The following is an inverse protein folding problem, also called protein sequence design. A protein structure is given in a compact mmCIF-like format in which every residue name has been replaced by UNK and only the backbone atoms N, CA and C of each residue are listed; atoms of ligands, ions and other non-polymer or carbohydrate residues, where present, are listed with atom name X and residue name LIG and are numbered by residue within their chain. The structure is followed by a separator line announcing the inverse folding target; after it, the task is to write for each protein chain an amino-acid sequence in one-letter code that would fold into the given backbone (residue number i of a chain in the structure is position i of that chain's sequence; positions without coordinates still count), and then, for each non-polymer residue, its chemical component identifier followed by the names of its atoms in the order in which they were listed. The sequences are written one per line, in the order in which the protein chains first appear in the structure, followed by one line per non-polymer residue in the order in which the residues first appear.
data_IF_865549487305
#
_entry.id   IF_865549487305
#
_cell.length_a   1.000
_cell.length_b   1.000
_cell.length_c   1.000
_cell.angle_alpha   90.00
_cell.angle_beta   90.00
_cell.angle_gamma   90.00
#
_symmetry.space_group_name_H-M   'P 1'
#
loop_
_entity.id
_entity.type
_entity.pdbx_description
1 polymer ?
#
# COMPACT_ATOMS: atom_id res chain seq x y z
N UNK A 1 8.76 12.55 -8.77
CA UNK A 1 8.39 11.09 -9.29
C UNK A 1 9.73 10.54 -9.48
N UNK A 2 10.28 9.64 -8.63
CA UNK A 2 11.36 8.94 -9.22
C UNK A 2 11.68 8.32 -10.92
N UNK A 3 12.77 8.83 -11.25
CA UNK A 3 12.94 7.92 -12.79
C UNK A 3 12.77 6.75 -12.84
N UNK A 4 12.22 6.26 -14.09
CA UNK A 4 12.03 4.79 -14.16
C UNK A 4 13.36 3.98 -13.69
N UNK A 5 13.26 2.76 -13.06
CA UNK A 5 14.38 2.05 -12.64
C UNK A 5 15.25 1.36 -14.10
N UNK A 6 14.29 1.37 -14.76
CA UNK A 6 15.17 0.50 -16.02
C UNK A 6 15.54 1.30 -17.18
N UNK A 7 15.30 2.97 -17.01
CA UNK A 7 16.10 3.59 -17.48
C UNK A 7 17.55 3.93 -16.97
N UNK A 8 17.17 4.07 -15.26
CA UNK A 8 18.79 4.33 -15.06
C UNK A 8 19.16 3.56 -14.73
N UNK A 9 19.31 2.27 -14.73
CA UNK A 9 19.92 1.00 -14.83
C UNK A 9 20.52 0.90 -16.19
N UNK A 10 19.74 1.36 -17.31
CA UNK A 10 20.29 1.08 -18.52
C UNK A 10 21.21 2.52 -19.00
N UNK A 11 21.18 3.52 -18.95
CA UNK A 11 21.54 5.09 -18.82
C UNK A 11 23.26 4.87 -18.25
N UNK A 12 23.13 4.22 -16.80
CA UNK A 12 24.46 3.48 -15.92
C UNK A 12 25.19 2.75 -16.67
N UNK A 13 24.49 1.71 -17.77
CA UNK A 13 25.41 0.85 -18.23
C UNK A 13 25.83 1.33 -19.77
N UNK A 14 25.33 2.09 -20.33
CA UNK A 14 25.98 3.25 -21.74
C UNK A 14 27.05 4.35 -20.90
N UNK A 15 26.54 4.61 -19.65
CA UNK A 15 27.85 5.60 -19.51
C UNK A 15 29.00 4.47 -18.87
N UNK A 16 28.79 3.56 -18.44
CA UNK A 16 30.43 2.26 -18.25
C UNK A 16 31.01 1.97 -19.59
N UNK A 17 29.64 1.74 -20.37
CA UNK A 17 30.43 1.41 -21.84
C UNK A 17 31.16 2.64 -22.54
N UNK A 18 30.65 3.89 -22.28
CA UNK A 18 31.47 4.61 -22.99
C UNK A 18 32.94 4.87 -21.85
N UNK A 19 32.82 4.97 -20.99
CA UNK A 19 33.80 5.25 -19.83
C UNK A 19 35.10 3.90 -19.85
N UNK A 20 34.39 3.01 -20.49
CA UNK A 20 35.53 1.67 -20.55
C UNK A 20 35.35 0.53 -19.17
N UNK A 21 34.14 0.98 -18.45
CA UNK A 21 34.48 0.55 -17.22
C UNK A 21 33.46 -0.76 -17.25
N UNK A 22 33.26 -1.19 -18.41
CA UNK A 22 32.58 -2.91 -17.88
C UNK A 22 34.02 -3.91 -18.60
N UNK A 23 33.20 -4.90 -17.73
CA UNK A 23 34.19 -6.19 -18.60
C UNK A 23 33.45 -6.39 -20.18
N UNK A 24 34.60 -7.17 -20.62
CA UNK A 24 34.78 -7.24 -22.00
C UNK A 24 33.29 -8.27 -22.52
N UNK A 25 33.23 -8.45 -21.66
CA UNK A 25 31.96 -9.93 -21.90
C UNK A 25 30.56 -9.15 -22.17
N UNK A 26 30.30 -8.03 -20.85
CA UNK A 26 29.51 -6.26 -21.48
C UNK A 26 29.57 -5.30 -22.07
N UNK A 27 30.77 -5.57 -22.79
CA UNK A 27 30.92 -4.42 -24.05
C UNK A 27 30.09 -5.39 -24.98
N UNK A 28 30.40 -6.08 -25.87
CA UNK A 28 29.92 -7.59 -26.36
C UNK A 28 28.87 -8.28 -25.75
N UNK A 29 28.18 -7.52 -26.06
CA UNK A 29 27.01 -8.49 -24.66
C UNK A 29 25.85 -9.84 -25.43
N UNK A 30 26.68 -10.11 -25.91
CA UNK A 30 26.30 -11.55 -26.77
C UNK A 30 25.71 -12.81 -25.84
N UNK A 31 24.60 -13.88 -26.21
CA UNK A 31 24.37 -14.75 -25.28
C UNK A 31 25.40 -15.14 -24.87
N UNK A 32 26.81 -15.72 -24.83
CA UNK A 32 27.56 -16.13 -24.54
C UNK A 32 28.58 -15.50 -23.82
N UNK A 33 28.62 -14.30 -23.83
CA UNK A 33 29.35 -13.66 -22.47
C UNK A 33 28.45 -13.44 -22.05
N UNK A 34 27.05 -12.96 -21.90
CA UNK A 34 26.38 -12.77 -21.26
C UNK A 34 26.53 -13.96 -19.96
N UNK A 35 26.44 -15.26 -20.36
CA UNK A 35 26.71 -16.39 -19.58
C UNK A 35 27.73 -16.75 -19.14
N UNK A 36 28.80 -15.93 -19.87
CA UNK A 36 30.30 -16.01 -19.00
C UNK A 36 30.46 -15.12 -18.09
N UNK A 37 29.71 -13.71 -17.91
CA UNK A 37 29.74 -12.64 -17.25
C UNK A 37 28.86 -13.09 -16.08
N UNK A 38 27.79 -14.17 -16.18
CA UNK A 38 26.60 -14.07 -15.20
C UNK A 38 27.92 -15.22 -14.39
N UNK A 39 28.38 -16.25 -14.55
CA UNK A 39 29.05 -17.15 -13.90
C UNK A 39 30.58 -16.29 -12.96
N UNK A 40 31.09 -15.42 -13.77
CA UNK A 40 31.89 -14.80 -13.28
C UNK A 40 31.74 -13.88 -11.58
N UNK A 41 30.30 -13.33 -12.05
CA UNK A 41 29.75 -12.31 -11.29
C UNK A 41 29.20 -13.41 -9.58
N UNK A 42 28.94 -14.58 -10.14
CA UNK A 42 28.13 -15.41 -9.23
C UNK A 42 29.45 -16.59 -8.41
N UNK A 43 30.66 -16.41 -9.23
CA UNK A 43 31.65 -16.99 -8.50
C UNK A 43 32.22 -15.62 -7.37
N UNK A 44 32.30 -14.72 -7.81
CA UNK A 44 33.15 -13.84 -7.04
C UNK A 44 32.35 -12.66 -6.08
N UNK A 45 30.93 -12.14 -6.12
CA UNK A 45 29.99 -11.73 -5.66
C UNK A 45 28.74 -12.03 -5.25
N UNK A 46 28.43 -13.33 -5.45
CA UNK A 46 27.14 -13.61 -5.35
C UNK A 46 26.82 -13.20 -4.07
N UNK A 47 25.54 -12.56 -3.39
CA UNK A 47 24.92 -12.81 -2.12
C UNK A 47 23.63 -13.27 -1.74
N UNK A 48 23.26 -13.74 -0.65
CA UNK A 48 21.91 -13.89 -1.04
C UNK A 48 20.49 -13.22 -0.69
N UNK A 49 20.99 -11.69 -1.31
CA UNK A 49 19.64 -10.99 -2.00
C UNK A 49 19.58 -10.95 -3.42
N UNK A 50 20.70 -11.52 -4.26
CA UNK A 50 20.82 -11.81 -5.59
C UNK A 50 19.65 -13.43 -5.92
N UNK A 51 19.67 -13.59 -4.94
CA UNK A 51 18.48 -15.42 -5.08
C UNK A 51 17.13 -14.54 -6.06
N UNK A 52 16.94 -13.38 -5.26
CA UNK A 52 15.41 -12.96 -5.72
C UNK A 52 15.38 -12.33 -7.25
N UNK A 53 16.63 -12.15 -7.65
CA UNK A 53 17.31 -11.32 -9.12
C UNK A 53 17.54 -12.60 -9.98
N UNK A 54 18.74 -13.65 -9.76
CA UNK A 54 18.65 -14.81 -10.24
C UNK A 54 17.09 -15.75 -10.55
N UNK A 55 16.78 -16.56 -9.50
CA UNK A 55 14.97 -16.69 -9.21
C UNK A 55 14.14 -16.05 -10.99
N UNK A 56 14.19 -14.86 -10.74
CA UNK A 56 13.27 -14.39 -11.85
C UNK A 56 13.54 -14.68 -13.16
N UNK A 57 15.37 -14.96 -13.18
CA UNK A 57 15.47 -14.57 -14.40
C UNK A 57 15.80 -16.31 -14.92
N UNK A 58 15.98 -17.27 -14.38
CA UNK A 58 16.61 -18.41 -15.04
C UNK A 58 15.04 -19.89 -14.60
N UNK A 59 13.95 -19.17 -13.37
CA UNK A 59 13.18 -19.96 -13.45
C UNK A 59 13.38 -21.10 -12.24
N UNK A 60 12.20 -21.34 -11.64
CA UNK A 60 12.75 -22.44 -10.05
C UNK A 60 14.09 -23.53 -10.03
N UNK A 61 15.11 -22.52 -10.33
CA UNK A 61 16.14 -23.92 -9.82
C UNK A 61 15.95 -24.22 -8.69
N UNK A 62 16.51 -25.59 -8.32
CA UNK A 62 16.33 -25.98 -6.82
C UNK A 62 17.36 -25.70 -6.01
N UNK A 63 16.66 -24.99 -5.30
CA UNK A 63 17.19 -23.97 -4.13
C UNK A 63 18.73 -24.56 -3.81
N UNK A 64 18.21 -26.31 -3.70
CA UNK A 64 19.55 -27.12 -2.62
C UNK A 64 20.79 -27.19 -3.63
N UNK A 65 20.54 -27.16 -5.04
CA UNK A 65 21.77 -27.20 -6.07
C UNK A 65 22.72 -25.78 -6.07
N UNK A 66 22.24 -24.92 -5.41
CA UNK A 66 22.90 -23.27 -5.98
C UNK A 66 22.89 -22.63 -6.72
N UNK A 67 23.00 -21.35 -7.31
CA UNK A 67 22.82 -20.85 -8.92
C UNK A 67 24.11 -21.03 -9.32
N UNK A 68 25.07 -21.36 -8.75
CA UNK A 68 26.71 -21.61 -9.51
C UNK A 68 26.43 -23.26 -10.67
N UNK A 69 25.44 -24.22 -10.29
CA UNK A 69 25.28 -25.43 -10.91
C UNK A 69 24.38 -24.60 -11.97
N UNK A 70 23.44 -23.77 -11.34
CA UNK A 70 22.19 -23.45 -12.90
C UNK A 70 22.67 -22.60 -13.63
N UNK A 71 23.65 -22.21 -13.97
CA UNK A 71 24.62 -21.22 -14.28
C UNK A 71 25.52 -21.54 -15.13
N UNK A 72 26.18 -23.16 -14.77
CA UNK A 72 26.97 -24.24 -15.34
C UNK A 72 26.30 -24.66 -16.34
N UNK A 73 24.66 -24.91 -15.83
CA UNK A 73 23.86 -26.15 -16.66
C UNK A 73 23.07 -25.13 -17.32
N UNK A 74 23.51 -23.93 -17.71
CA UNK A 74 22.51 -22.94 -18.25
C UNK A 74 22.81 -22.88 -20.00
N UNK A 75 22.36 -23.53 -20.91
CA UNK A 75 22.53 -22.67 -22.59
C UNK A 75 22.90 -21.54 -23.03
N UNK A 76 23.14 -20.98 -23.30
CA UNK A 76 23.39 -19.54 -24.06
C UNK A 76 22.50 -19.21 -24.79
N UNK A 77 21.44 -19.83 -25.46
CA UNK A 77 20.79 -19.49 -26.08
C UNK A 77 19.44 -18.35 -25.01
N UNK A 78 19.65 -19.26 -23.25
CA UNK A 78 18.59 -18.61 -22.21
C UNK A 78 18.53 -16.71 -22.48
N UNK A 79 19.79 -16.13 -22.87
CA UNK A 79 20.23 -14.74 -22.79
C UNK A 79 20.40 -14.48 -24.13
N UNK A 80 19.70 -15.15 -25.11
CA UNK A 80 19.05 -14.44 -26.34
C UNK A 80 18.40 -13.25 -26.40
N UNK A 81 16.82 -13.13 -25.53
CA UNK A 81 16.57 -11.92 -25.06
C UNK A 81 17.37 -10.90 -24.63
N UNK A 82 17.91 -11.07 -23.35
CA UNK A 82 18.53 -10.36 -23.04
C UNK A 82 19.66 -9.14 -23.66
N UNK A 83 20.39 -10.15 -24.67
CA UNK A 83 21.33 -9.51 -25.61
C UNK A 83 20.15 -8.70 -26.48
N UNK A 84 19.33 -8.98 -26.71
CA UNK A 84 18.36 -8.11 -27.37
C UNK A 84 17.94 -7.29 -27.00
N UNK A 85 17.54 -7.13 -25.68
CA UNK A 85 17.08 -5.78 -24.90
C UNK A 85 18.18 -4.89 -25.07
N UNK A 86 19.59 -5.39 -24.29
CA UNK A 86 20.77 -4.40 -24.64
C UNK A 86 20.69 -3.81 -25.98
N UNK A 87 21.18 -4.44 -26.87
CA UNK A 87 21.23 -4.08 -28.13
C UNK A 87 19.90 -2.75 -28.78
N UNK A 88 18.95 -2.63 -27.63
CA UNK A 88 17.78 -2.08 -27.84
C UNK A 88 16.76 -2.65 -29.23
N UNK A 89 16.81 -3.73 -29.15
CA UNK A 89 15.87 -4.59 -30.27
C UNK A 89 14.44 -4.52 -29.82
N UNK A 90 14.15 -4.40 -27.89
CA UNK A 90 13.20 -4.31 -27.87
C UNK A 90 12.74 -3.76 -27.00
N UNK A 91 10.74 -2.99 -27.36
CA UNK A 91 10.18 -1.87 -27.49
C UNK A 91 10.50 -2.00 -25.87
N UNK A 92 9.63 -2.97 -25.05
CA UNK A 92 9.20 -2.78 -24.04
C UNK A 92 9.89 -3.68 -23.21
N UNK A 93 11.00 -4.31 -22.56
CA UNK A 93 11.41 -5.05 -22.16
C UNK A 93 10.79 -5.65 -20.42
N UNK A 94 11.37 -6.06 -20.04
CA UNK A 94 10.51 -6.95 -18.89
C UNK A 94 11.71 -5.77 -17.87
N UNK A 95 11.17 -6.32 -16.20
CA UNK A 95 12.06 -5.63 -15.37
C UNK A 95 13.25 -6.38 -14.73
N UNK A 96 13.14 -7.85 -15.23
CA UNK A 96 13.66 -8.81 -14.59
C UNK A 96 15.49 -8.58 -15.50
N UNK A 97 15.48 -8.24 -16.70
CA UNK A 97 16.50 -7.79 -17.70
C UNK A 97 17.42 -7.07 -16.87
N UNK A 98 16.86 -5.81 -16.67
CA UNK A 98 17.64 -4.64 -15.74
C UNK A 98 17.92 -5.25 -14.25
N UNK A 99 17.21 -5.79 -13.68
CA UNK A 99 17.93 -6.51 -12.45
C UNK A 99 19.47 -7.33 -12.31
N UNK A 100 18.81 -8.06 -13.77
CA UNK A 100 20.10 -8.78 -14.21
C UNK A 100 21.35 -7.99 -14.14
N UNK A 101 20.87 -6.92 -15.38
CA UNK A 101 21.98 -6.15 -15.85
C UNK A 101 22.34 -4.90 -14.20
N UNK A 102 21.66 -4.59 -13.50
CA UNK A 102 22.50 -4.30 -12.37
C UNK A 102 23.16 -4.94 -11.43
N UNK A 103 22.77 -6.35 -11.31
CA UNK A 103 23.51 -7.14 -10.82
C UNK A 103 24.77 -7.61 -11.24
N UNK A 104 24.88 -7.46 -12.57
CA UNK A 104 26.17 -7.67 -13.32
C UNK A 104 27.13 -6.69 -13.54
N UNK A 105 26.33 -5.42 -12.98
CA UNK A 105 27.26 -4.16 -13.49
C UNK A 105 28.02 -4.03 -11.56
N UNK A 106 27.21 -4.38 -10.73
CA UNK A 106 27.36 -4.26 -9.41
C UNK A 106 26.58 -2.75 -9.12
N UNK A 107 25.79 -2.83 -9.61
CA UNK A 107 24.68 -0.88 -9.77
C UNK A 107 23.97 -1.10 -8.32
N UNK A 108 23.92 -0.39 -7.59
CA UNK A 108 23.17 -0.32 -6.05
C UNK A 108 21.72 1.09 -6.45
N UNK A 109 20.81 0.91 -5.96
CA UNK A 109 20.05 -0.38 -5.78
C UNK A 109 19.79 -1.64 -6.75
N UNK A 110 20.02 -3.16 -6.48
CA UNK A 110 20.33 -4.14 -7.46
C UNK A 110 18.81 -3.98 -7.70
N UNK A 111 17.91 -3.88 -7.13
CA UNK A 111 16.26 -4.22 -7.65
C UNK A 111 15.61 -3.16 -7.45
N UNK A 112 14.10 -3.12 -8.68
CA UNK A 112 13.51 -2.01 -8.75
C UNK A 112 12.86 -1.86 -7.56
N UNK A 113 12.48 -2.83 -6.94
CA UNK A 113 11.71 -2.69 -5.57
C UNK A 113 12.62 -1.69 -4.46
N UNK A 114 13.68 -2.33 -4.49
CA UNK A 114 15.15 -1.33 -3.17
C UNK A 114 15.01 -0.17 -3.88
N UNK A 115 15.20 -0.19 -5.28
CA UNK A 115 15.15 1.66 -5.96
C UNK A 115 14.22 2.32 -5.84
N UNK A 116 12.97 1.81 -5.62
CA UNK A 116 11.81 2.72 -5.59
C UNK A 116 11.14 2.54 -3.97
N UNK A 117 11.57 1.96 -3.11
CA UNK A 117 11.76 2.13 -1.80
C UNK A 117 12.76 2.96 -1.13
N UNK A 118 13.97 3.19 -1.38
CA UNK A 118 14.75 4.16 -1.09
C UNK A 118 14.40 5.80 -1.37
N UNK A 119 13.45 5.97 -2.32
CA UNK A 119 12.74 7.40 -2.02
C UNK A 119 11.49 7.48 -1.37
N UNK A 120 11.35 6.52 -0.52
CA UNK A 120 9.51 6.59 0.01
C UNK A 120 10.18 6.07 1.47
N UNK A 121 11.04 5.64 2.13
CA UNK A 121 11.51 5.36 3.27
C UNK A 121 11.68 6.72 3.78
N UNK A 122 10.75 6.78 4.95
CA UNK A 122 10.83 8.24 5.89
C UNK A 122 11.84 7.16 6.86
N UNK A 123 12.69 8.55 7.51
CA UNK A 123 13.51 8.34 7.97
C UNK A 123 12.72 7.86 9.52
N UNK A 124 12.84 6.90 10.16
CA UNK A 124 11.86 6.28 11.32
C UNK A 124 12.56 7.01 12.29
N UNK A 125 11.78 8.15 13.18
CA UNK A 125 12.43 9.12 14.08
C UNK A 125 12.73 7.31 14.81
N UNK A 126 13.85 7.34 15.23
CA UNK A 126 14.13 6.22 16.01
C UNK A 126 13.96 7.14 17.78
N UNK A 127 12.78 7.01 18.50
CA UNK A 127 12.43 7.56 19.51
C UNK A 127 13.64 7.34 20.69
N UNK A 128 14.19 8.21 21.41
CA UNK A 128 14.72 7.45 22.49
C UNK A 128 14.12 6.95 23.55
N UNK A 129 14.43 5.96 23.98
CA UNK A 129 14.43 4.64 24.98
C UNK A 129 15.22 3.98 24.91
N UNK A 130 16.49 4.33 25.56
CA UNK A 130 17.30 3.54 26.52
C UNK A 130 18.67 3.84 26.76
N UNK A 131 19.15 5.11 27.46
CA UNK A 131 20.14 5.11 27.83
C UNK A 131 20.36 3.87 29.16
N UNK A 132 21.09 2.90 29.26
CA UNK A 132 21.92 2.59 30.62
C UNK A 132 22.24 1.24 29.24
N UNK A 133 24.24 1.03 30.12
CA UNK A 133 25.19 1.80 30.73
C UNK A 133 26.86 0.63 29.78
N UNK A 134 27.55 1.49 30.48
CA UNK A 134 28.86 1.07 29.65
C UNK A 134 29.56 1.50 28.34
N UNK A 135 30.87 1.66 27.89
CA UNK A 135 31.65 2.17 28.85
C UNK A 135 32.66 3.45 28.66
N UNK A 136 33.39 4.46 29.64
CA UNK A 136 34.56 5.24 29.60
C UNK A 136 35.46 4.75 28.48
N UNK A 137 36.47 5.78 27.77
CA UNK A 137 36.18 7.30 28.19
C UNK A 137 37.52 7.52 27.29
N UNK A 138 37.44 8.87 26.87
CA UNK A 138 38.78 9.60 25.79
C UNK A 138 38.31 10.42 24.63
N UNK A 139 38.05 11.22 25.08
CA UNK A 139 38.71 12.80 24.43
C UNK A 139 39.67 12.67 23.57
N UNK A 140 39.57 13.53 22.57
CA UNK A 140 40.37 14.75 22.34
C UNK A 140 39.82 15.28 20.79
N UNK A 141 39.22 16.59 20.98
CA UNK A 141 39.37 17.58 20.14
C UNK A 141 39.58 17.75 18.51
N UNK A 142 38.75 18.39 17.76
CA UNK A 142 38.83 19.55 16.90
C UNK A 142 38.56 18.30 15.09
N UNK A 143 37.63 19.35 14.28
CA UNK A 143 37.21 20.28 14.17
C UNK A 143 36.53 20.64 12.99
N UNK A 144 35.19 21.15 12.90
CA UNK A 144 34.69 21.90 11.71
C UNK A 144 34.97 22.23 10.92
N UNK A 145 35.15 21.74 9.45
CA UNK A 145 34.69 22.27 8.24
C UNK A 145 34.01 21.68 6.78
N UNK A 146 33.05 22.31 6.13
CA UNK A 146 32.03 21.95 5.50
C UNK A 146 32.75 22.19 4.22
N UNK A 147 32.97 22.09 3.44
CA UNK A 147 32.94 22.43 2.22
C UNK A 147 32.84 21.40 0.80
N UNK A 148 31.02 21.90 0.18
CA UNK A 148 30.90 21.37 -1.46
C UNK A 148 31.66 22.23 -2.21
N UNK A 149 32.45 21.44 -3.14
CA UNK A 149 32.98 21.24 -4.64
C UNK A 149 33.15 20.58 -5.91
N UNK A 150 32.14 21.06 -6.82
CA UNK A 150 32.63 20.76 -8.04
C UNK A 150 32.55 21.87 -8.94
N UNK A 151 33.05 22.12 -10.20
CA UNK A 151 33.77 21.04 -10.99
C UNK A 151 34.95 22.43 -11.72
N UNK A 152 36.36 21.55 -12.16
CA UNK A 152 35.95 22.16 -13.69
C UNK A 152 37.94 21.24 -14.23
N UNK A 153 37.58 20.94 -15.41
CA UNK A 153 38.57 21.04 -16.78
C UNK A 153 39.74 20.45 -16.54
N UNK A 154 39.90 19.08 -17.51
CA UNK A 154 40.67 19.19 -18.92
C UNK A 154 42.50 18.74 -18.21
N UNK A 155 42.82 17.72 -18.79
CA UNK A 155 44.06 18.12 -19.70
C UNK A 155 44.21 16.58 -20.25
N UNK A 156 44.02 16.64 -21.50
CA UNK A 156 44.70 15.84 -22.70
C UNK A 156 46.28 15.44 -22.58
N UNK A 157 46.17 14.10 -22.85
CA UNK A 157 48.03 13.50 -23.50
C UNK A 157 47.92 12.33 -24.00
N UNK A 158 48.51 12.29 -25.51
CA UNK A 158 48.18 11.63 -26.76
C UNK A 158 48.78 9.70 -26.33
N UNK A 159 48.10 9.00 -26.80
CA UNK A 159 49.06 7.69 -27.92
C UNK A 159 50.17 6.79 -26.98
N UNK A 160 50.07 5.58 -27.23
CA UNK A 160 50.91 4.93 -28.16
C UNK A 160 50.53 3.51 -28.48
N UNK A 161 50.64 2.92 -29.26
CA UNK A 161 50.37 1.69 -30.06
C UNK A 161 51.31 0.85 -29.30
N UNK A 162 50.61 -0.10 -29.29
CA UNK A 162 51.28 -1.61 -29.67
C UNK A 162 50.64 -3.22 -29.48
N UNK A 163 50.02 -4.16 -30.25
CA UNK A 163 50.16 -5.51 -29.79
C UNK A 163 51.37 -6.40 -29.85
N UNK A 164 51.48 -7.32 -30.38
CA UNK A 164 50.56 -8.28 -30.45
C UNK A 164 51.23 -9.68 -29.91
N UNK A 165 50.92 -10.95 -29.23
CA UNK A 165 51.08 -12.05 -29.46
C UNK A 165 50.19 -13.40 -28.25
N UNK A 166 49.06 -13.86 -28.61
CA UNK A 166 49.50 -15.21 -29.01
C UNK A 166 49.61 -16.54 -28.66
N UNK A 167 48.78 -17.50 -28.44
CA UNK A 167 49.29 -19.00 -28.31
C UNK A 167 49.37 -19.27 -27.08
N UNK A 168 48.12 -20.07 -26.21
CA UNK A 168 48.10 -21.75 -26.26
C UNK A 168 46.96 -22.51 -25.44
N UNK A 169 46.18 -22.95 -26.13
CA UNK A 169 45.63 -24.24 -25.47
C UNK A 169 46.52 -25.71 -25.81
N UNK A 170 46.40 -26.89 -25.77
CA UNK A 170 45.39 -27.62 -25.24
C UNK A 170 45.41 -28.41 -24.18
N UNK A 171 44.39 -28.84 -23.54
CA UNK A 171 43.90 -30.54 -23.50
C UNK A 171 43.97 -30.71 -21.68
N UNK A 172 42.42 -31.47 -21.84
CA UNK A 172 41.85 -32.79 -22.35
C UNK A 172 42.21 -33.98 -21.40
N UNK A 173 41.30 -34.81 -21.47
CA UNK A 173 41.40 -35.87 -20.26
C UNK A 173 40.65 -36.16 -19.35
N UNK A 174 39.13 -36.88 -19.02
CA UNK A 174 39.04 -37.86 -19.04
C UNK A 174 39.19 -38.32 -17.28
N UNK A 175 38.29 -39.16 -17.06
CA UNK A 175 37.41 -40.76 -17.16
C UNK A 175 36.65 -40.93 -16.29
N UNK A 176 35.12 -41.27 -16.10
CA UNK A 176 34.36 -42.44 -14.97
C UNK A 176 33.48 -42.07 -14.01
N UNK A 177 32.42 -42.49 -13.83
CA UNK A 177 31.95 -43.92 -13.73
C UNK A 177 31.43 -44.00 -12.13
N UNK A 178 30.01 -44.41 -11.82
CA UNK A 178 29.43 -45.51 -11.19
C UNK A 178 28.63 -45.50 -9.87
N UNK A 179 27.18 -45.99 -10.07
CA UNK A 179 26.36 -46.51 -9.41
C UNK A 179 25.83 -46.26 -7.86
N UNK A 180 24.79 -45.52 -7.90
CA UNK A 180 23.42 -46.34 -7.44
C UNK A 180 23.16 -47.08 -6.13
N UNK A 181 22.20 -47.92 -5.54
CA UNK A 181 21.31 -46.64 -4.56
C UNK A 181 21.08 -47.77 -3.25
N UNK A 182 20.13 -47.23 -2.03
CA UNK A 182 19.06 -47.93 -1.40
C UNK A 182 18.04 -47.20 -1.00
N UNK A 183 16.74 -47.79 -1.04
CA UNK A 183 15.57 -46.95 -0.29
C UNK A 183 14.67 -47.86 1.22
N UNK A 184 14.04 -47.43 1.65
CA UNK A 184 13.46 -46.57 2.27
C UNK A 184 12.92 -47.48 4.09
N UNK A 185 12.46 -46.61 5.27
CA UNK A 185 12.39 -46.94 6.22
C UNK A 185 11.03 -46.28 6.54
N UNK A 186 9.67 -47.13 6.47
CA UNK A 186 8.14 -46.82 6.68
C UNK A 186 8.33 -47.08 8.95
N UNK A 187 7.43 -46.43 9.35
CA UNK A 187 6.57 -47.49 11.03
C UNK A 187 5.87 -46.21 11.22
N UNK A 188 4.63 -47.09 11.22
CA UNK A 188 3.26 -46.35 11.50
C UNK A 188 3.07 -46.21 13.16
N UNK A 189 1.92 -46.06 13.43
CA UNK A 189 0.51 -46.19 14.97
C UNK A 189 1.09 -45.33 15.82
N UNK A 190 0.39 -44.53 16.75
CA UNK A 190 -1.56 -45.08 16.64
C UNK A 190 -1.92 -44.27 17.51
N UNK A 191 -3.36 -44.07 17.96
CA UNK A 191 -4.43 -43.35 17.94
C UNK A 191 -4.70 -43.21 19.86
N UNK A 192 -4.94 -41.79 20.21
CA UNK A 192 -6.52 -41.96 21.03
C UNK A 192 -6.63 -40.84 21.30
N UNK A 193 -7.66 -40.81 21.62
CA UNK A 193 -9.02 -39.38 22.55
C UNK A 193 -8.83 -40.26 23.93
N UNK A 194 -9.70 -39.50 25.10
CA UNK A 194 -11.32 -39.39 25.68
C UNK A 194 -10.83 -38.90 27.26
N UNK A 195 -11.48 -38.22 27.27
CA UNK A 195 -12.63 -37.36 28.48
C UNK A 195 -12.29 -37.52 29.93
N UNK A 196 -12.72 -36.64 30.66
CA UNK A 196 -13.74 -36.44 31.19
C UNK A 196 -13.69 -36.67 32.85
N UNK A 197 -14.04 -35.53 33.81
CA UNK A 197 -14.87 -35.69 34.87
C UNK A 197 -15.28 -34.55 35.38
N UNK A 198 -16.38 -34.08 35.81
CA UNK A 198 -17.28 -33.27 36.45
C UNK A 198 -17.86 -33.58 37.80
N UNK A 199 -17.93 -32.85 38.95
CA UNK A 199 -18.91 -32.98 40.43
C UNK A 199 -19.19 -31.75 40.48
N UNK A 200 -20.85 -31.44 40.68
CA UNK A 200 -21.62 -31.26 41.35
C UNK A 200 -21.99 -30.38 42.50
N UNK A 201 -22.71 -29.15 42.29
CA UNK A 201 -23.97 -28.96 43.25
C UNK A 201 -24.01 -28.77 44.47
N UNK A 202 -25.52 -28.67 45.68
CA UNK A 202 -26.66 -28.02 45.18
C UNK A 202 -27.22 -26.86 46.42
N UNK A 203 -27.92 -26.01 45.64
CA UNK A 203 -29.35 -25.74 46.17
C UNK A 203 -29.65 -24.83 47.50
N UNK A 204 -30.79 -24.10 47.90
CA UNK A 204 -31.95 -23.37 47.35
C UNK A 204 -33.16 -22.43 48.18
N UNK A 205 -34.15 -22.02 47.62
CA UNK A 205 -35.08 -21.21 48.09
C UNK A 205 -34.83 -19.75 48.19
N UNK A 206 -35.60 -18.78 47.99
CA UNK A 206 -37.53 -18.89 48.35
C UNK A 206 -38.35 -17.65 47.94
N UNK A 207 -38.98 -17.58 47.20
CA UNK A 207 -40.75 -16.62 46.90
C UNK A 207 -40.36 -15.21 47.29
N UNK A 208 -41.22 -14.58 46.57
CA UNK A 208 -42.78 -14.50 46.43
C UNK A 208 -43.20 -13.32 45.74
N UNK A 209 -44.41 -13.50 45.35
CA UNK A 209 -45.77 -12.74 44.32
C UNK A 209 -45.94 -11.29 44.55
N UNK A 210 -46.18 -11.26 43.39
CA UNK A 210 -47.36 -9.72 42.57
C UNK A 210 -47.97 -9.07 43.64
N UNK A 211 -48.30 -7.75 42.98
CA UNK A 211 -49.43 -7.40 42.47
C UNK A 211 -50.15 -5.52 42.51
N UNK A 212 -50.59 -5.37 41.74
CA UNK A 212 -51.04 -3.86 40.89
C UNK A 212 -51.83 -3.03 41.80
N UNK A 213 -51.61 -2.01 42.26
CA UNK A 213 -52.88 -1.29 42.83
C UNK A 213 -52.51 0.43 42.32
N UNK A 214 -53.72 0.83 41.75
CA UNK A 214 -54.06 2.26 41.36
C UNK A 214 -54.69 3.07 42.95
N UNK A 215 -54.27 4.58 42.30
CA UNK A 215 -55.02 5.73 43.33
C UNK A 215 -54.32 6.44 42.77
N UNK A 216 -54.73 7.80 41.89
CA UNK A 216 -55.09 9.00 41.17
C UNK A 216 -55.60 10.14 42.93
N UNK A 217 -55.27 11.49 42.53
CA UNK A 217 -54.63 12.69 42.97
C UNK A 217 -55.08 13.47 44.61
N UNK A 218 -54.53 14.60 44.42
CA UNK A 218 -55.17 16.08 44.64
C UNK A 218 -54.55 17.11 43.43
N UNK A 219 -55.10 17.85 42.85
CA UNK A 219 -54.58 19.23 42.42
C UNK A 219 -53.77 20.09 43.50
N UNK A 220 -53.26 21.29 42.73
CA UNK A 220 -53.17 22.46 43.06
C UNK A 220 -53.10 23.30 42.33
N UNK A 221 -53.86 24.46 41.57
CA UNK A 221 -53.64 25.58 40.86
C UNK A 221 -52.74 26.62 41.39
N UNK A 222 -51.48 26.94 40.62
CA UNK A 222 -51.36 28.43 40.19
C UNK A 222 -50.52 29.02 39.34
N UNK A 223 -51.38 30.44 38.51
CA UNK A 223 -50.73 30.92 37.82
C UNK A 223 -49.73 31.74 38.36
N UNK A 224 -48.64 32.39 37.36
CA UNK A 224 -47.58 32.97 36.68
C UNK A 224 -47.05 33.24 36.57
N UNK A 225 -47.36 34.85 35.55
CA UNK A 225 -46.32 35.48 34.63
C UNK A 225 -45.10 35.02 33.29
N UNK A 226 -45.61 35.51 32.15
CA UNK A 226 -44.48 34.75 30.69
C UNK A 226 -43.46 35.61 31.07
N UNK A 227 -42.49 35.15 32.06
CA UNK A 227 -40.96 35.75 31.77
C UNK A 227 -40.03 35.62 30.24
N UNK A 228 -39.94 36.70 30.12
CA UNK A 228 -39.52 37.37 28.80
C UNK A 228 -37.92 36.36 29.22
N UNK A 229 -37.18 34.95 28.49
CA UNK A 229 -35.75 34.89 28.05
C UNK A 229 -35.56 35.67 27.37
N UNK A 230 -34.95 36.47 27.68
CA UNK A 230 -33.33 37.32 26.92
C UNK A 230 -32.54 36.34 26.27
N UNK A 231 -32.73 35.63 25.61
CA UNK A 231 -31.52 34.56 24.80
C UNK A 231 -30.19 35.58 24.94
N UNK A 232 -28.96 34.55 25.27
CA UNK A 232 -27.89 35.13 26.18
C UNK A 232 -27.49 34.16 24.73
N UNK A 233 -26.31 35.07 24.11
CA UNK A 233 -25.90 34.71 23.32
C UNK A 233 -24.73 33.31 23.51
N UNK A 234 -24.78 32.87 24.36
CA UNK A 234 -23.94 31.55 25.01
C UNK A 234 -25.06 30.16 24.84
N UNK A 235 -26.11 30.63 25.11
CA UNK A 235 -27.45 29.68 24.54
C UNK A 235 -26.70 29.13 22.95
N UNK A 236 -26.94 30.13 22.22
CA UNK A 236 -26.67 29.83 20.19
C UNK A 236 -25.16 29.21 20.06
N UNK A 237 -24.13 29.47 20.68
CA UNK A 237 -23.07 28.96 20.55
C UNK A 237 -23.46 27.49 21.07
N UNK A 238 -23.75 26.60 22.48
CA UNK A 238 -24.36 25.54 22.56
C UNK A 238 -25.26 24.77 21.50
N UNK A 239 -26.41 25.40 21.47
CA UNK A 239 -27.35 24.03 20.24
C UNK A 239 -26.37 24.38 19.08
N UNK A 240 -25.57 25.52 18.48
CA UNK A 240 -24.33 25.31 17.23
C UNK A 240 -23.43 23.94 17.46
N UNK A 241 -22.99 24.04 18.73
CA UNK A 241 -22.07 22.62 18.81
C UNK A 241 -22.92 21.51 18.65
N UNK A 242 -24.06 21.45 19.61
CA UNK A 242 -25.30 19.73 19.34
C UNK A 242 -25.39 19.83 18.32
N UNK A 243 -25.70 20.78 17.42
CA UNK A 243 -25.98 20.44 16.22
C UNK A 243 -24.90 19.79 15.44
N UNK A 244 -23.95 20.11 15.46
CA UNK A 244 -22.61 19.86 15.06
C UNK A 244 -22.11 18.44 15.63
N UNK A 245 -22.58 18.14 16.90
CA UNK A 245 -22.14 17.12 17.40
C UNK A 245 -22.65 15.90 16.91
N UNK A 246 -24.17 15.93 16.96
CA UNK A 246 -25.20 15.29 16.04
C UNK A 246 -24.97 14.98 14.51
N UNK A 247 -24.80 15.92 13.86
CA UNK A 247 -24.24 15.98 12.35
C UNK A 247 -22.87 15.22 12.32
N UNK A 248 -22.13 15.00 13.22
CA UNK A 248 -20.33 14.27 13.11
C UNK A 248 -20.98 12.83 13.70
N UNK A 249 -22.04 12.87 14.49
CA UNK A 249 -22.78 11.45 14.97
C UNK A 249 -23.34 10.46 13.63
N UNK A 250 -23.93 11.75 13.52
CA UNK A 250 -25.23 10.62 12.50
C UNK A 250 -23.99 10.51 11.29
N UNK A 251 -23.24 11.43 10.87
CA UNK A 251 -22.19 11.12 9.65
C UNK A 251 -21.05 9.76 9.88
N UNK A 252 -20.90 9.58 11.17
CA UNK A 252 -20.01 8.62 11.48
C UNK A 252 -21.10 6.72 11.35
N UNK A 253 -21.94 7.33 12.03
CA UNK A 253 -23.14 6.50 12.06
C UNK A 253 -23.43 5.98 10.64
N UNK A 254 -23.42 6.74 9.69
CA UNK A 254 -23.67 6.23 8.44
C UNK A 254 -22.44 5.55 7.88
N UNK A 255 -20.92 5.77 8.34
CA UNK A 255 -19.93 4.60 7.83
C UNK A 255 -20.33 3.36 8.06
N UNK A 256 -21.41 3.06 9.11
CA UNK A 256 -20.95 1.26 9.83
C UNK A 256 -21.72 0.55 9.23
N UNK A 257 -22.69 0.83 8.34
CA UNK A 257 -23.79 -0.05 7.91
C UNK A 257 -23.46 -0.67 6.54
N UNK A 258 -22.46 -1.79 7.35
CA UNK A 258 -22.04 -2.91 5.64
C UNK A 258 -23.11 -4.11 6.46
N UNK A 259 -24.15 -3.89 5.12
CA UNK A 259 -25.25 -5.04 5.48
C UNK A 259 -24.67 -6.74 4.95
N UNK A 260 -24.37 -7.11 6.31
CA UNK A 260 -23.90 -8.24 6.70
C UNK A 260 -25.29 -9.08 5.78
N UNK A 261 -25.40 -9.57 4.71
CA UNK A 261 -26.60 -10.66 4.17
C UNK A 261 -26.18 -12.09 4.91
N UNK A 262 -27.04 -12.27 5.44
CA UNK A 262 -27.22 -13.32 6.16
C UNK A 262 -27.42 -14.46 5.15
N UNK A 263 -26.54 -15.16 4.96
CA UNK A 263 -26.81 -16.66 3.90
C UNK A 263 -27.91 -17.41 4.23
N UNK A 264 -28.66 -17.59 3.43
CA UNK A 264 -30.03 -18.74 3.81
C UNK A 264 -29.19 -20.29 3.53
N UNK A 265 -29.72 -21.18 4.84
CA UNK A 265 -28.88 -22.33 4.49
C UNK A 265 -29.03 -23.47 3.21
N UNK A 266 -29.84 -23.10 2.07
CA UNK A 266 -30.30 -23.52 0.94
C UNK A 266 -29.35 -22.87 0.13
N UNK A 267 -28.48 -21.61 -0.02
CA UNK A 267 -28.01 -21.20 -0.96
C UNK A 267 -26.69 -21.50 -0.92
N UNK A 268 -26.93 -22.82 -2.09
CA UNK A 268 -25.00 -23.35 -1.98
C UNK A 268 -24.79 -22.81 -3.75
N UNK A 269 -24.99 -21.88 -3.92
CA UNK A 269 -24.37 -21.63 -5.37
C UNK A 269 -24.51 -19.68 -5.33
N UNK A 270 -23.46 -19.09 -5.96
CA UNK A 270 -23.63 -17.57 -6.16
C UNK A 270 -23.29 -16.96 -7.62
N UNK A 271 -23.59 -15.80 -8.05
CA UNK A 271 -23.21 -15.34 -9.24
C UNK A 271 -22.91 -14.37 -9.15
N UNK A 272 -22.31 -13.28 -10.02
CA UNK A 272 -21.71 -12.11 -10.28
C UNK A 272 -22.40 -10.81 -10.75
N UNK A 273 -23.07 -10.15 -9.78
CA UNK A 273 -24.17 -9.45 -10.28
C UNK A 273 -23.68 -8.12 -10.97
N UNK A 274 -22.27 -7.56 -11.75
CA UNK A 274 -21.84 -7.04 -12.18
C UNK A 274 -20.89 -6.15 -11.11
N UNK A 275 -20.76 -6.01 -9.62
CA UNK A 275 -20.11 -5.15 -9.07
C UNK A 275 -19.71 -6.43 -7.48
N UNK A 276 -20.41 -7.54 -7.44
CA UNK A 276 -20.28 -8.09 -5.84
C UNK A 276 -20.97 -9.45 -6.75
N UNK A 277 -20.86 -10.37 -5.46
CA UNK A 277 -21.09 -11.82 -5.62
C UNK A 277 -22.40 -11.69 -4.86
N UNK A 278 -23.39 -12.76 -4.98
CA UNK A 278 -24.61 -12.81 -4.44
C UNK A 278 -25.08 -14.47 -4.49
N UNK A 279 -25.63 -14.90 -3.11
CA UNK A 279 -25.82 -16.36 -2.77
C UNK A 279 -27.11 -15.96 -3.41
N UNK A 280 -27.40 -17.41 -3.84
CA UNK A 280 -28.24 -17.86 -4.67
C UNK A 280 -28.50 -19.37 -4.64
N UNK A 281 -29.74 -20.51 -4.70
CA UNK A 281 -30.16 -21.17 -5.04
C UNK A 281 -29.57 -21.87 -6.58
N UNK A 282 -28.54 -22.98 -6.72
CA UNK A 282 -28.61 -23.38 -7.68
C UNK A 282 -29.48 -23.53 -8.88
N UNK A 283 -30.61 -24.03 -9.07
CA UNK A 283 -31.74 -23.90 -10.32
C UNK A 283 -32.25 -23.22 -10.31
N UNK A 284 -31.92 -21.85 -9.44
CA UNK A 284 -32.64 -20.34 -9.66
C UNK A 284 -32.18 -19.78 -11.35
N UNK A 285 -32.78 -19.33 -12.03
CA UNK A 285 -32.44 -18.36 -13.61
C UNK A 285 -32.03 -16.83 -13.30
N UNK A 286 -30.16 -17.16 -13.31
CA UNK A 286 -29.74 -15.68 -13.25
C UNK A 286 -29.25 -15.74 -14.89
N UNK A 287 -28.82 -13.76 -14.75
CA UNK A 287 -28.13 -13.59 -16.17
C UNK A 287 -27.05 -13.95 -16.26
N UNK A 288 -26.08 -14.26 -15.25
CA UNK A 288 -24.48 -14.80 -14.76
C UNK A 288 -24.46 -16.29 -14.65
N UNK A 289 -23.40 -16.25 -15.09
CA UNK A 289 -23.08 -18.01 -15.16
C UNK A 289 -22.62 -18.08 -13.39
N UNK A 290 -23.69 -19.25 -12.87
CA UNK A 290 -23.08 -19.93 -11.32
C UNK A 290 -22.15 -20.20 -11.12
N UNK A 291 -21.94 -20.47 -10.25
CA UNK A 291 -20.94 -21.12 -9.43
C UNK A 291 -20.88 -21.55 -7.94
N UNK A 292 -19.97 -22.51 -7.50
CA UNK A 292 -20.51 -23.13 -6.01
C UNK A 292 -19.89 -21.91 -4.93
N UNK A 293 -20.36 -21.89 -4.31
CA UNK A 293 -20.63 -20.62 -2.77
C UNK A 293 -19.25 -21.26 -2.18
N UNK A 294 -18.73 -20.17 -2.45
CA UNK A 294 -17.25 -19.19 -1.47
C UNK A 294 -17.77 -18.57 -0.72
N UNK A 295 -17.25 -18.59 0.89
CA UNK A 295 -18.17 -17.66 1.06
C UNK A 295 -17.07 -16.40 1.51
N UNK A 296 -15.82 -16.65 1.29
CA UNK A 296 -14.85 -15.99 1.22
C UNK A 296 -14.56 -15.41 -0.13
N UNK A 297 -14.99 -15.56 -0.84
CA UNK A 297 -15.51 -14.69 -2.30
C UNK A 297 -15.97 -13.95 -2.70
N UNK A 298 -17.46 -14.48 -1.98
CA UNK A 298 -18.97 -13.79 -1.75
C UNK A 298 -18.32 -12.93 -0.79
N UNK A 299 -18.21 -12.69 0.54
CA UNK A 299 -17.69 -11.46 1.28
C UNK A 299 -16.87 -10.92 1.00
N UNK A 300 -15.79 -11.29 0.22
CA UNK A 300 -14.37 -10.51 -0.22
C UNK A 300 -14.43 -9.59 -1.48
N UNK A 301 -14.70 -10.66 -2.11
CA UNK A 301 -14.55 -10.20 -3.44
C UNK A 301 -15.81 -9.08 -4.20
N UNK A 302 -15.26 -7.77 -3.96
CA UNK A 302 -16.12 -6.69 -4.71
C UNK A 302 -15.66 -5.77 -6.05
N UNK A 303 -16.17 -4.78 -6.77
CA UNK A 303 -15.76 -4.57 -7.62
C UNK A 303 -16.08 -2.60 -7.04
N UNK A 304 -14.63 -2.05 -7.25
CA UNK A 304 -14.84 -0.92 -6.80
C UNK A 304 -15.45 -0.40 -7.96
N UNK A 305 -16.30 0.83 -7.59
CA UNK A 305 -17.27 1.36 -8.65
C UNK A 305 -17.11 2.48 -9.23
N UNK A 306 -15.93 2.96 -8.21
CA UNK A 306 -15.58 5.23 -7.98
C UNK A 306 -14.30 4.70 -7.31
N UNK A 307 -13.45 4.45 -8.43
CA UNK A 307 -12.03 4.18 -8.74
C UNK A 307 -11.11 5.49 -8.30
N UNK A 308 -11.66 6.80 -8.24
CA UNK A 308 -11.51 7.97 -7.84
C UNK A 308 -11.24 7.92 -6.45
N UNK A 309 -12.07 7.01 -5.23
CA UNK A 309 -11.52 7.21 -3.57
C UNK A 309 -10.45 6.31 -3.47
N UNK A 310 -9.64 5.52 -4.41
CA UNK A 310 -8.61 4.89 -4.05
C UNK A 310 -7.31 6.21 -3.77
N UNK A 311 -6.74 5.60 -2.81
CA UNK A 311 -5.49 6.33 -2.01
C UNK A 311 -4.49 5.20 -1.92
N UNK A 312 -3.40 6.47 -1.74
CA UNK A 312 -2.13 4.98 -1.19
C UNK A 312 -2.63 4.34 -0.31
N UNK A 313 -3.46 4.75 0.70
CA UNK A 313 -3.91 3.44 1.79
C UNK A 313 -4.51 2.34 1.31
N UNK A 314 -4.72 2.38 -0.16
CA UNK A 314 -5.77 1.32 -0.51
C UNK A 314 -4.42 0.26 -1.20
N UNK A 315 -2.80 0.57 -0.71
CA UNK A 315 -2.32 -0.54 -1.49
C UNK A 315 -2.20 -1.77 -0.49
N UNK A 316 -1.56 -2.64 -1.28
CA UNK A 316 -1.97 -3.98 -0.75
C UNK A 316 -3.00 -4.48 -0.78
N UNK A 317 -4.26 -3.22 -0.31
CA UNK A 317 -5.80 -4.08 -0.20
C UNK A 317 -6.69 -3.82 -1.10
N UNK A 318 -6.49 -3.74 -2.44
CA UNK A 318 -6.90 -3.76 -3.69
C UNK A 318 -6.24 -4.25 -4.95
N UNK A 319 -6.77 -4.67 -5.56
CA UNK A 319 -6.73 -5.32 -7.04
C UNK A 319 -7.47 -4.96 -8.41
N UNK A 320 -6.56 -5.24 -9.09
CA UNK A 320 -7.10 -4.54 -10.47
C UNK A 320 -6.85 -5.35 -11.69
N UNK A 321 -7.45 -5.61 -12.42
CA UNK A 321 -7.73 -6.24 -13.58
C UNK A 321 -7.45 -5.22 -14.72
N UNK A 322 -6.87 -5.59 -16.12
CA UNK A 322 -6.92 -4.65 -17.43
C UNK A 322 -8.11 -5.52 -18.74
N UNK A 323 -9.12 -4.68 -18.87
CA UNK A 323 -10.08 -5.80 -19.55
C UNK A 323 -10.11 -4.22 -21.19
N UNK A 324 -10.22 -4.28 -22.19
CA UNK A 324 -11.03 -4.04 -23.25
C UNK A 324 -9.75 -2.47 -23.12
N UNK A 325 -8.51 -2.25 -22.08
CA UNK A 325 -8.01 -0.80 -22.13
C UNK A 325 -8.40 -0.26 -20.87
N UNK A 326 -9.55 -0.70 -20.29
CA UNK A 326 -9.82 -0.01 -19.29
C UNK A 326 -9.72 -0.97 -17.87
N UNK A 327 -9.44 -0.19 -17.01
CA UNK A 327 -8.58 -0.96 -15.43
C UNK A 327 -10.31 -0.91 -14.88
N UNK A 328 -10.36 -2.33 -14.37
CA UNK A 328 -11.34 -2.46 -12.93
C UNK A 328 -10.49 -2.86 -11.70
N UNK A 329 -11.12 -2.33 -10.40
CA UNK A 329 -10.55 -2.44 -9.37
C UNK A 329 -11.77 -3.35 -8.11
N UNK A 330 -10.66 -3.99 -7.54
CA UNK A 330 -11.34 -5.02 -6.84
C UNK A 330 -11.11 -4.87 -5.27
N UNK A 331 -11.86 -5.35 -4.52
CA UNK A 331 -11.24 -5.84 -3.00
C UNK A 331 -10.60 -6.72 -2.23
N UNK A 332 -10.71 -8.18 -3.44
CA UNK A 332 -10.06 -9.55 -3.02
C UNK A 332 -9.25 -9.46 -4.45
N UNK A 333 -8.13 -10.39 -3.87
CA UNK A 333 -7.26 -11.12 -4.83
C UNK A 333 -8.22 -12.11 -5.40
N UNK A 334 -8.01 -12.79 -6.69
CA UNK A 334 -8.38 -14.10 -7.22
C UNK A 334 -8.50 -13.97 -8.57
N UNK A 335 -9.68 -14.68 -9.10
CA UNK A 335 -9.37 -14.54 -10.84
C UNK A 335 -10.61 -13.56 -11.14
N UNK A 336 -10.63 -12.97 -12.50
CA UNK A 336 -11.72 -12.30 -12.78
C UNK A 336 -12.96 -12.52 -12.83
N UNK A 337 -14.30 -11.95 -12.42
CA UNK A 337 -15.15 -12.59 -12.40
C UNK A 337 -16.28 -13.10 -13.21
N UNK A 338 -15.51 -11.83 -14.91
CA UNK A 338 -16.31 -12.23 -16.36
C UNK A 338 -15.14 -13.33 -16.85
N UNK A 339 -13.95 -13.00 -16.65
CA UNK A 339 -12.60 -13.39 -17.63
C UNK A 339 -11.80 -14.25 -16.60
N UNK A 340 -12.46 -15.49 -16.48
CA UNK A 340 -11.67 -16.69 -15.12
C UNK A 340 -10.55 -17.04 -15.78
N UNK A 341 -10.37 -16.29 -17.25
CA UNK A 341 -8.44 -16.48 -16.97
C UNK A 341 -7.64 -15.71 -16.64
N UNK A 342 -8.35 -14.59 -16.63
CA UNK A 342 -7.44 -13.43 -15.95
C UNK A 342 -7.34 -13.38 -14.32
N UNK A 343 -6.09 -13.12 -13.75
CA UNK A 343 -5.99 -13.40 -12.18
C UNK A 343 -5.87 -11.63 -11.97
N UNK A 344 -6.86 -11.29 -10.95
CA UNK A 344 -6.61 -10.31 -10.44
C UNK A 344 -4.95 -9.54 -10.29
N UNK A 345 -4.41 -8.61 -10.15
CA UNK A 345 -3.16 -8.42 -9.63
C UNK A 345 -3.34 -7.08 -8.86
N UNK A 346 -2.32 -7.23 -7.55
CA UNK A 346 -2.26 -6.38 -6.52
C UNK A 346 -2.46 -4.55 -7.37
N UNK A 347 -3.04 -3.91 -6.58
CA UNK A 347 -2.60 -2.29 -7.43
C UNK A 347 -1.64 -2.11 -6.68
N UNK A 348 -0.46 -1.53 -7.78
CA UNK A 348 0.44 -1.10 -7.68
C UNK A 348 0.43 1.06 -7.37
N UNK A 349 1.79 1.55 -7.20
CA UNK A 349 1.96 2.89 -7.10
C UNK A 349 1.45 3.55 -8.34
N UNK A 350 1.72 2.79 -9.28
CA UNK A 350 1.85 2.87 -11.17
C UNK A 350 0.42 3.16 -11.72
N UNK A 351 -0.64 2.08 -11.21
CA UNK A 351 -1.74 2.45 -11.32
C UNK A 351 -2.44 3.16 -11.05
N UNK A 352 -2.11 3.19 -9.47
CA UNK A 352 -3.02 4.12 -9.03
C UNK A 352 -2.83 5.50 -9.26
N UNK A 353 -1.86 6.27 -9.71
CA UNK A 353 -1.29 7.31 -10.22
C UNK A 353 -1.32 7.25 -11.72
N UNK A 354 -1.68 6.95 -12.62
CA UNK A 354 -1.69 7.06 -13.90
C UNK A 354 -3.35 6.73 -14.63
N UNK A 355 -3.80 5.92 -13.60
CA UNK A 355 -5.48 5.40 -14.03
C UNK A 355 -6.68 5.82 -13.13
N UNK A 356 -6.10 6.29 -11.46
CA UNK A 356 -7.10 6.64 -10.33
C UNK A 356 -7.26 8.16 -11.18
N UNK A 357 -8.21 8.75 -10.58
CA UNK A 357 -8.79 10.90 -11.01
C UNK A 357 -8.23 11.57 -9.76
N UNK A 358 -6.59 11.16 -9.42
CA UNK A 358 -5.87 12.58 -8.49
C UNK A 358 -6.57 13.71 -8.83
N UNK A 359 -6.72 14.09 -9.65
CA UNK A 359 -7.15 15.68 -10.15
C UNK A 359 -8.48 16.23 -9.56
N UNK A 360 -9.50 14.87 -9.85
CA UNK A 360 -10.48 15.00 -9.38
C UNK A 360 -10.92 15.06 -7.43
N UNK A 361 -10.45 14.41 -6.94
CA UNK A 361 -9.89 14.15 -5.19
C UNK A 361 -9.42 15.85 -5.15
N UNK A 362 -8.17 16.12 -5.53
CA UNK A 362 -7.70 17.36 -5.29
C UNK A 362 -9.02 18.72 -5.83
N UNK A 363 -9.60 19.03 -6.53
CA UNK A 363 -10.52 19.70 -6.79
C UNK A 363 -11.58 19.56 -6.28
N UNK A 364 -12.20 18.83 -5.47
CA UNK A 364 -12.86 18.15 -4.52
C UNK A 364 -12.64 18.89 -2.91
N UNK A 365 -11.31 18.75 -3.06
CA UNK A 365 -10.68 19.38 -1.57
C UNK A 365 -10.68 20.85 -1.51
N UNK A 366 -10.29 21.25 -2.99
CA UNK A 366 -10.13 22.65 -3.32
C UNK A 366 -11.14 23.34 -2.95
N UNK A 367 -12.62 22.94 -3.88
CA UNK A 367 -14.14 23.51 -3.64
C UNK A 367 -14.46 23.03 -2.04
N UNK A 368 -14.54 21.98 -1.57
CA UNK A 368 -14.78 22.34 0.61
C UNK A 368 -13.76 23.11 1.35
N UNK A 369 -12.65 23.44 0.67
CA UNK A 369 -11.84 24.58 1.62
C UNK A 369 -12.15 25.44 1.39
N UNK A 370 -12.66 25.99 -0.19
CA UNK A 370 -12.88 27.41 -0.18
C UNK A 370 -14.01 27.53 0.17
N UNK A 371 -15.23 26.32 0.09
CA UNK A 371 -16.24 26.97 0.63
C UNK A 371 -16.43 26.94 2.27
N UNK A 372 -15.20 26.15 2.71
CA UNK A 372 -15.44 26.65 4.25
C UNK A 372 -15.09 27.72 4.82
N UNK A 373 -14.01 28.61 3.93
CA UNK A 373 -13.31 29.91 4.26
C UNK A 373 -14.62 31.10 3.79
N UNK A 374 -15.46 30.56 2.81
CA UNK A 374 -16.47 31.72 2.65
C UNK A 374 -17.94 32.08 3.81
N UNK A 375 -18.00 30.36 4.56
CA UNK A 375 -18.91 30.30 5.46
C UNK A 375 -18.11 30.66 6.77
N UNK A 376 -17.07 30.75 7.03
CA UNK A 376 -16.47 31.44 7.93
C UNK A 376 -16.61 33.34 7.93
N UNK A 377 -16.14 33.66 6.93
CA UNK A 377 -16.31 35.34 6.20
C UNK A 377 -17.95 35.44 6.42
N UNK A 378 -18.72 34.88 5.98
CA UNK A 378 -20.34 35.07 6.17
C UNK A 378 -20.02 35.00 7.97
N UNK A 379 -19.93 34.02 8.92
CA UNK A 379 -20.22 33.87 9.91
C UNK A 379 -19.37 35.43 10.65
N UNK A 380 -18.33 35.59 10.46
CA UNK A 380 -18.01 36.72 10.81
C UNK A 380 -18.67 38.19 10.50
N UNK A 381 -18.77 38.59 8.96
CA UNK A 381 -19.60 39.34 8.62
C UNK A 381 -21.09 39.35 9.75
N UNK A 382 -21.32 38.54 9.83
CA UNK A 382 -22.97 38.41 10.51
C UNK A 382 -23.06 38.63 12.12
N UNK A 383 -21.76 37.92 12.67
CA UNK A 383 -21.38 38.50 13.85
C UNK A 383 -21.44 39.94 13.94
N UNK A 384 -20.23 40.64 13.05
CA UNK A 384 -20.37 42.14 13.09
C UNK A 384 -21.44 43.17 13.30
N UNK A 385 -21.96 42.72 12.15
CA UNK A 385 -23.46 43.19 11.95
C UNK A 385 -24.45 43.13 13.04
N UNK A 386 -24.82 41.46 13.68
CA UNK A 386 -25.25 41.38 14.73
C UNK A 386 -24.47 42.34 15.80
N UNK A 387 -23.42 42.67 16.29
CA UNK A 387 -22.65 43.36 17.17
C UNK A 387 -22.98 45.09 16.92
N UNK A 388 -22.82 45.16 15.77
CA UNK A 388 -23.21 46.68 15.74
C UNK A 388 -25.01 47.09 15.92
N UNK A 389 -26.17 46.24 15.45
CA UNK A 389 -27.04 46.32 15.63
C UNK A 389 -27.52 46.20 16.72
N UNK A 390 -26.73 46.03 18.14
CA UNK A 390 -27.10 45.29 19.51
C UNK A 390 -26.12 47.07 19.64
N UNK A 391 -25.44 47.37 19.15
CA UNK A 391 -25.13 48.57 19.87
C UNK A 391 -26.10 49.61 19.40
N UNK A 392 -26.10 49.64 18.14
CA UNK A 392 -27.34 50.80 17.94
C UNK A 392 -29.04 50.68 19.05
N UNK A 393 -28.95 49.67 18.80
CA UNK A 393 -30.44 49.37 20.11
C UNK A 393 -29.79 50.06 21.68
N UNK A 394 -28.90 49.99 21.85
CA UNK A 394 -28.41 50.00 23.19
C UNK A 394 -28.25 50.98 22.77
N UNK A 395 -27.83 52.04 22.39
CA UNK A 395 -27.72 53.45 22.06
C UNK A 395 -29.14 54.22 22.25
N UNK A 396 -29.43 53.86 21.78
CA UNK A 396 -31.05 54.46 21.25
C UNK A 396 -32.03 54.05 22.79
N UNK A 397 -32.02 53.41 23.37
CA UNK A 397 -32.58 53.02 24.81
C UNK A 397 -32.08 53.85 25.51
N UNK A 398 -30.22 53.97 26.06
CA UNK A 398 -30.28 55.04 26.84
C UNK A 398 -30.10 56.25 26.36
N UNK A 399 -30.40 57.34 24.86
CA UNK A 399 -31.55 58.64 25.19
C UNK A 399 -32.83 58.30 25.26
N UNK A 400 -33.26 57.47 24.75
CA UNK A 400 -34.84 57.34 25.58
C UNK A 400 -35.30 57.64 26.89
N UNK A 401 -33.92 57.24 28.30
CA UNK A 401 -34.39 57.64 29.44
C UNK A 401 -33.63 58.66 29.95
N UNK A 402 -32.90 59.52 29.45
CA UNK A 402 -32.50 60.92 29.51
C UNK A 402 -33.18 62.04 29.67
N UNK A 403 -34.42 61.90 29.77
CA UNK A 403 -35.37 62.98 29.05
C UNK A 403 -36.34 63.30 30.31
N UNK A 404 -36.63 62.37 31.66
CA UNK A 404 -37.47 62.82 32.27
C UNK A 404 -36.27 63.05 33.65
N UNK A 405 -36.04 64.19 34.03
CA UNK A 405 -35.80 65.20 35.01
C UNK A 405 -36.77 66.45 35.03
N UNK A 406 -37.98 66.21 35.83
CA UNK A 406 -39.08 67.42 36.23
C UNK A 406 -38.04 68.48 37.23
N UNK A 407 -37.84 69.34 36.65
CA UNK A 407 -37.40 71.07 37.04
C UNK A 407 -38.15 71.02 37.75
N UNK A 408 -37.70 71.29 39.17
CA UNK A 408 -38.68 72.06 40.81
C UNK A 408 -39.09 73.29 40.61
#
# INVERSE_FOLDING_TARGET
MPEDYRKVVFEAYEKRKLEGKLSSNLLDATPGNLREECLIVCRERYTPQDHEILRLFFSNGDKEKGYLNILENTAAETFKQMSNVLRGGVKKPGIKYFELLAWLMDFHPKTSTAYYKSFYEVPKVKDASVIEENLETNHVNGEVEEVFSKPDKAIAIEKNETGPSALNQPQEITDDEKDKPTTPVIILFGDSEVKGAELENPKDLSNIDVSLGNLNPPSQHSEETPGKQSLSNKNIIVTGIIVLFIGLSTFLFWQDKEDRETITKDEKCMFWTGDHYEATLCNQKTNAPKIDLNIQTLNGLKKITQPDTLTQNSLGKVWYATINNKKEFFTDSGMHPVDTVKRLKPLTPYILTNYVSYYRYLLTILIWSICIIISIVILVVALVYQKRRYRIRLGSKMNEKGYDQPVN
#
